data_IF_886510610367
#
_entry.id   IF_886510610367
#
_cell.length_a   1.000
_cell.length_b   1.000
_cell.length_c   1.000
_cell.angle_alpha   90.00
_cell.angle_beta   90.00
_cell.angle_gamma   90.00
#
_symmetry.space_group_name_H-M   'P 1'
#
loop_
_entity.id
_entity.type
_entity.pdbx_description
1 polymer ?
#
# COMPACT_ATOMS: atom_id res chain seq x y z
N UNK A 1 6.37 7.86 -27.66
CA UNK A 1 7.22 8.50 -26.80
C UNK A 1 6.93 7.70 -24.94
N UNK A 2 7.69 7.54 -24.80
CA UNK A 2 7.93 7.28 -23.18
C UNK A 2 9.11 7.50 -22.44
N UNK A 3 8.83 8.73 -21.68
CA UNK A 3 9.97 9.40 -21.17
C UNK A 3 9.78 9.60 -19.73
N UNK A 4 10.89 9.24 -18.82
CA UNK A 4 10.23 9.40 -17.32
C UNK A 4 11.35 10.57 -16.96
N UNK A 5 10.85 11.12 -15.73
CA UNK A 5 11.27 12.07 -15.57
C UNK A 5 11.35 11.87 -13.92
N UNK A 6 12.72 12.12 -13.24
CA UNK A 6 13.06 11.61 -11.62
C UNK A 6 12.89 13.03 -10.96
N UNK A 7 12.16 13.12 -9.95
CA UNK A 7 11.49 14.21 -8.94
C UNK A 7 12.45 14.45 -7.87
N UNK A 8 12.76 15.65 -7.32
CA UNK A 8 13.17 15.25 -5.99
C UNK A 8 12.35 14.68 -5.00
N UNK A 9 12.97 14.43 -3.75
CA UNK A 9 12.57 13.41 -2.54
C UNK A 9 11.26 14.32 -2.36
N UNK A 10 11.14 15.42 -2.44
CA UNK A 10 10.01 16.31 -1.65
C UNK A 10 8.62 15.87 -2.82
N UNK A 11 8.45 15.16 -3.75
CA UNK A 11 7.90 15.03 -4.33
C UNK A 11 6.40 14.01 -3.96
N UNK A 12 4.89 14.36 -3.55
CA UNK A 12 4.01 13.84 -2.57
C UNK A 12 3.89 12.47 -2.97
N UNK A 13 3.94 11.87 -3.78
CA UNK A 13 3.31 10.55 -4.32
C UNK A 13 5.01 9.93 -5.05
N UNK A 14 4.53 8.25 -5.02
CA UNK A 14 5.97 8.04 -5.92
C UNK A 14 5.85 7.94 -7.14
N UNK A 15 4.82 7.85 -8.14
CA UNK A 15 4.48 7.90 -9.82
C UNK A 15 3.87 8.50 -10.12
N UNK A 16 3.39 9.24 -11.44
CA UNK A 16 2.20 9.42 -11.75
C UNK A 16 2.44 9.40 -13.55
N UNK A 17 1.68 9.26 -13.84
CA UNK A 17 0.82 8.71 -15.13
C UNK A 17 1.20 10.24 -16.90
N UNK A 18 1.99 10.62 -16.25
CA UNK A 18 1.31 11.83 -17.37
C UNK A 18 1.72 11.46 -18.70
N UNK A 19 1.30 12.04 -19.50
CA UNK A 19 1.10 11.38 -20.58
C UNK A 19 2.30 11.83 -21.38
N UNK A 20 2.99 10.98 -22.00
CA UNK A 20 4.65 10.89 -22.82
C UNK A 20 5.77 10.95 -21.64
N UNK A 21 5.13 11.79 -20.61
CA UNK A 21 6.43 11.84 -19.56
C UNK A 21 6.14 11.40 -17.79
N UNK A 22 6.31 10.11 -18.17
CA UNK A 22 6.18 9.41 -16.08
C UNK A 22 6.90 10.44 -15.37
N UNK A 23 6.29 10.67 -14.61
CA UNK A 23 7.44 11.41 -12.74
C UNK A 23 7.48 10.15 -12.03
N UNK A 24 8.36 10.21 -12.14
CA UNK A 24 9.01 9.24 -10.76
C UNK A 24 9.95 9.92 -9.42
N UNK A 25 9.53 9.61 -8.15
CA UNK A 25 10.14 10.29 -7.14
C UNK A 25 11.79 9.60 -7.12
N UNK A 26 12.85 10.07 -7.11
CA UNK A 26 14.04 9.79 -6.75
C UNK A 26 14.33 8.86 -5.26
N UNK A 27 13.38 9.23 -4.67
CA UNK A 27 13.87 8.37 -3.70
C UNK A 27 13.80 6.82 -3.49
N UNK A 28 12.97 6.16 -4.95
CA UNK A 28 12.43 5.07 -5.05
C UNK A 28 13.81 4.45 -5.83
N UNK A 29 14.74 5.40 -6.55
CA UNK A 29 15.91 4.60 -6.75
C UNK A 29 16.66 3.70 -5.91
N UNK A 30 16.40 3.74 -4.62
CA UNK A 30 17.03 3.00 -3.90
C UNK A 30 16.53 1.36 -3.80
N UNK A 31 15.36 0.76 -4.70
CA UNK A 31 15.00 0.00 -4.74
C UNK A 31 14.19 -0.86 -5.84
N UNK A 32 14.85 -1.19 -6.35
CA UNK A 32 15.22 -2.09 -7.63
C UNK A 32 13.70 -2.57 -8.24
N UNK A 33 13.19 -3.36 -6.82
CA UNK A 33 11.96 -4.17 -7.03
C UNK A 33 10.53 -3.03 -7.15
N UNK A 34 10.80 -2.30 -6.33
CA UNK A 34 9.49 -1.14 -6.30
C UNK A 34 9.51 0.02 -7.52
N UNK A 35 11.06 0.26 -7.42
CA UNK A 35 10.78 0.86 -9.31
C UNK A 35 10.52 0.39 -10.07
N UNK A 36 10.43 -0.91 -10.11
CA UNK A 36 10.17 -1.75 -11.18
C UNK A 36 8.30 -2.20 -11.52
N UNK A 37 8.05 -2.31 -10.66
CA UNK A 37 6.35 -2.35 -10.34
C UNK A 37 5.25 -1.58 -10.94
N UNK A 38 6.17 0.23 -10.06
CA UNK A 38 5.71 1.13 -10.49
C UNK A 38 5.81 1.35 -11.97
N UNK A 39 7.57 1.73 -12.21
CA UNK A 39 7.32 2.00 -13.51
C UNK A 39 6.28 0.97 -14.88
N UNK A 40 5.96 -0.09 -14.19
CA UNK A 40 4.80 -0.83 -14.87
C UNK A 40 3.63 -0.28 -14.85
N UNK A 41 3.29 -0.33 -13.68
CA UNK A 41 1.99 0.48 -13.53
C UNK A 41 1.98 1.43 -14.12
N UNK A 42 2.72 2.29 -14.35
CA UNK A 42 2.72 3.92 -14.94
C UNK A 42 2.70 3.72 -16.65
N UNK A 43 2.89 2.45 -16.94
CA UNK A 43 3.52 1.92 -18.03
C UNK A 43 1.46 1.43 -18.66
N UNK A 44 1.27 0.38 -17.47
CA UNK A 44 -0.34 0.27 -18.14
C UNK A 44 -1.37 1.23 -18.32
N UNK A 45 -0.92 2.29 -17.38
CA UNK A 45 -1.83 3.67 -17.76
C UNK A 45 -1.85 4.12 -18.54
N UNK A 46 -1.11 4.16 -19.44
CA UNK A 46 -1.11 4.35 -20.93
C UNK A 46 -2.31 4.15 -21.50
N UNK A 47 -3.06 3.05 -21.50
CA UNK A 47 -4.20 2.27 -21.04
C UNK A 47 -5.33 2.69 -20.52
N UNK A 48 -4.90 2.16 -19.18
CA UNK A 48 -6.05 2.30 -18.16
C UNK A 48 -5.85 3.75 -17.40
N UNK A 49 -6.63 4.41 -17.79
CA UNK A 49 -6.68 6.07 -17.15
C UNK A 49 -6.47 6.97 -18.27
N UNK A 50 -5.05 6.66 -19.29
CA UNK A 50 -4.93 7.99 -20.18
C UNK A 50 -5.50 7.88 -21.80
N UNK A 51 -5.78 6.37 -21.81
CA UNK A 51 -6.86 6.11 -23.25
C UNK A 51 -8.52 5.88 -22.71
N UNK A 52 -8.34 4.95 -21.96
CA UNK A 52 -9.84 5.11 -21.53
C UNK A 52 -10.09 5.48 -19.88
N UNK A 53 -10.65 6.53 -19.51
CA UNK A 53 -10.54 7.30 -18.29
C UNK A 53 -11.72 6.75 -17.86
N UNK A 54 -11.64 6.79 -16.43
CA UNK A 54 -12.72 6.70 -15.09
C UNK A 54 -13.69 8.19 -15.48
N UNK A 55 -14.78 8.06 -15.58
CA UNK A 55 -15.78 9.25 -16.10
C UNK A 55 -16.48 10.31 -14.26
N UNK A 56 -15.72 9.80 -13.38
CA UNK A 56 -15.68 10.39 -12.30
C UNK A 56 -14.81 9.52 -10.97
N UNK A 57 -14.66 10.20 -9.87
CA UNK A 57 -13.82 9.58 -8.93
C UNK A 57 -14.21 8.57 -8.14
N UNK A 58 -15.25 8.53 -7.95
CA UNK A 58 -15.94 7.09 -7.51
C UNK A 58 -15.37 5.81 -8.67
N UNK A 59 -15.50 6.10 -9.40
CA UNK A 59 -14.76 5.00 -11.00
C UNK A 59 -13.77 4.81 -10.73
N UNK A 60 -12.75 5.62 -10.37
CA UNK A 60 -11.16 5.58 -10.14
C UNK A 60 -10.72 4.06 -10.72
N UNK A 61 -11.93 3.01 -9.64
CA UNK A 61 -10.87 1.54 -9.58
C UNK A 61 -10.99 1.28 -10.89
N UNK A 62 -11.71 1.72 -11.88
CA UNK A 62 -11.66 1.48 -13.47
C UNK A 62 -10.52 1.95 -14.20
N UNK A 63 -9.68 3.22 -13.56
CA UNK A 63 -7.72 3.06 -13.68
C UNK A 63 -7.11 2.58 -13.34
N UNK A 64 -6.81 2.43 -11.71
CA UNK A 64 -6.29 2.22 -10.92
C UNK A 64 -6.23 0.21 -11.17
N UNK A 65 -6.95 -0.26 -10.51
CA UNK A 65 -7.62 -1.55 -10.63
C UNK A 65 -7.50 -2.64 -12.06
N UNK A 66 -7.57 -1.83 -13.35
CA UNK A 66 -7.63 -2.23 -14.60
C UNK A 66 -5.68 -1.94 -14.91
N UNK A 67 -5.21 -1.16 -14.65
CA UNK A 67 -3.73 -0.82 -14.17
C UNK A 67 -2.93 -2.15 -13.51
N UNK A 68 -3.44 -2.08 -12.53
CA UNK A 68 -2.58 -2.94 -11.51
C UNK A 68 -2.47 -4.29 -11.79
N UNK A 69 -3.98 -4.48 -12.29
CA UNK A 69 -4.03 -5.86 -13.18
C UNK A 69 -3.02 -5.94 -14.34
N UNK A 70 -2.96 -5.29 -15.17
CA UNK A 70 -2.36 -5.19 -16.04
C UNK A 70 -1.03 -5.12 -16.01
N UNK A 71 -0.02 -4.52 -14.69
CA UNK A 71 0.91 -4.60 -14.15
C UNK A 71 1.04 -5.97 -13.90
N UNK A 72 0.18 -6.60 -13.18
CA UNK A 72 0.43 -8.22 -12.49
C UNK A 72 0.46 -8.91 -14.06
N UNK A 73 -0.07 -8.99 -14.91
CA UNK A 73 0.12 -9.47 -15.95
C UNK A 73 1.98 -9.38 -16.78
N UNK A 74 1.82 -8.25 -16.26
CA UNK A 74 3.21 -7.76 -17.43
C UNK A 74 4.39 -8.40 -16.47
N UNK A 75 4.32 -8.45 -15.05
CA UNK A 75 5.40 -9.19 -14.37
C UNK A 75 4.90 -10.43 -14.04
N UNK A 76 4.16 -10.55 -14.44
CA UNK A 76 4.13 -12.34 -14.39
C UNK A 76 4.95 -12.83 -15.55
N UNK A 77 4.66 -12.19 -16.56
CA UNK A 77 4.94 -12.39 -18.44
C UNK A 77 6.74 -12.10 -18.34
N UNK A 78 6.98 -11.10 -17.42
CA UNK A 78 8.61 -11.23 -17.58
C UNK A 78 9.83 -11.92 -16.84
N UNK A 79 8.85 -11.53 -15.60
CA UNK A 79 9.90 -12.06 -13.91
C UNK A 79 9.23 -13.41 -13.71
N UNK A 80 7.84 -13.90 -13.97
CA UNK A 80 7.73 -15.48 -13.91
C UNK A 80 6.15 -15.32 -12.70
N UNK A 81 5.69 -16.17 -12.53
CA UNK A 81 4.41 -16.03 -11.18
C UNK A 81 4.98 -15.83 -9.60
N UNK A 82 5.75 -16.50 -9.54
CA UNK A 82 6.60 -16.61 -8.52
C UNK A 82 6.73 -15.20 -7.81
N UNK A 83 7.38 -14.66 -8.40
CA UNK A 83 7.80 -12.95 -8.30
C UNK A 83 6.67 -12.57 -7.84
N UNK A 84 5.71 -12.77 -9.12
CA UNK A 84 3.99 -11.28 -9.03
C UNK A 84 3.08 -12.18 -7.77
N UNK A 85 3.64 -13.78 -7.58
CA UNK A 85 3.35 -13.91 -5.93
C UNK A 85 3.31 -13.67 -4.94
N UNK A 86 4.57 -12.89 -4.93
CA UNK A 86 5.10 -12.25 -3.60
C UNK A 86 4.52 -10.98 -3.93
N UNK A 87 5.08 -10.14 -4.68
CA UNK A 87 4.28 -8.80 -4.97
C UNK A 87 2.95 -8.99 -4.23
N UNK A 88 2.28 -9.81 -5.12
CA UNK A 88 0.31 -9.93 -4.66
C UNK A 88 0.46 -9.96 -3.02
N UNK A 89 0.90 -10.86 -2.42
CA UNK A 89 0.89 -11.14 -1.16
C UNK A 89 1.23 -9.65 -0.31
N UNK A 90 2.27 -9.36 -0.50
CA UNK A 90 3.08 -7.83 0.12
C UNK A 90 1.95 -7.08 0.28
N UNK A 91 0.93 -6.63 -1.17
CA UNK A 91 0.07 -5.54 -1.34
C UNK A 91 -1.33 -6.03 -0.94
N UNK A 92 -1.63 -7.45 -1.14
CA UNK A 92 -2.85 -7.88 -0.33
C UNK A 92 -2.59 -8.04 1.13
N UNK A 93 -1.54 -7.74 1.71
CA UNK A 93 -1.29 -7.99 3.15
C UNK A 93 -1.46 -6.79 3.57
N UNK A 94 -0.82 -5.51 3.09
CA UNK A 94 -0.95 -4.24 3.27
C UNK A 94 -2.50 -3.90 3.43
N UNK A 95 -3.49 -4.27 2.16
CA UNK A 95 -4.69 -4.29 2.26
C UNK A 95 -5.61 -4.72 3.75
N UNK A 96 -4.86 -6.31 3.69
CA UNK A 96 -5.59 -6.35 4.84
C UNK A 96 -5.19 -5.93 6.14
N UNK A 97 -4.17 -5.20 6.27
CA UNK A 97 -3.93 -4.14 7.45
C UNK A 97 -4.55 -2.99 7.42
N UNK A 98 -4.68 -2.19 6.12
CA UNK A 98 -5.82 -0.86 5.85
C UNK A 98 -7.16 -1.23 6.68
N UNK A 99 -7.39 -2.55 6.40
CA UNK A 99 -9.15 -2.98 7.01
C UNK A 99 -8.95 -3.25 8.51
N UNK A 100 -8.03 -4.02 8.93
CA UNK A 100 -7.69 -3.97 10.49
C UNK A 100 -7.77 -2.78 11.12
N UNK A 101 -7.08 -1.59 10.40
CA UNK A 101 -7.03 -0.17 11.52
C UNK A 101 -9.13 0.31 10.74
N UNK A 102 -9.12 0.53 9.20
CA UNK A 102 -10.07 1.39 9.41
C UNK A 102 -11.53 0.59 10.05
N UNK A 103 -11.75 -0.64 10.16
CA UNK A 103 -12.78 -1.56 10.15
C UNK A 103 -13.35 -1.81 8.97
N UNK A 104 -14.37 -3.13 9.25
CA UNK A 104 -14.46 -3.67 7.48
C UNK A 104 -15.60 -3.42 7.31
N UNK A 105 -16.40 -2.45 8.05
CA UNK A 105 -17.78 -1.74 7.46
C UNK A 105 -17.75 0.05 6.93
N UNK A 106 -16.03 0.38 6.71
CA UNK A 106 -15.49 1.73 6.64
C UNK A 106 -16.01 1.41 4.91
N UNK A 107 -16.80 2.86 4.39
CA UNK A 107 -17.11 3.06 3.29
C UNK A 107 -16.40 3.59 2.65
N UNK A 108 -14.91 3.62 3.10
CA UNK A 108 -13.88 3.83 2.15
C UNK A 108 -13.22 2.48 1.70
N UNK A 109 -14.04 1.34 1.64
CA UNK A 109 -13.22 0.07 1.53
C UNK A 109 -14.60 -0.36 0.08
N UNK A 110 -15.34 0.62 -0.54
CA UNK A 110 -15.87 0.19 -1.71
C UNK A 110 -15.05 0.46 -2.46
N UNK A 111 -15.46 -0.27 -3.90
CA UNK A 111 -14.77 0.38 -5.14
C UNK A 111 -15.11 1.52 -5.84
N UNK A 112 -16.29 2.04 -5.67
CA UNK A 112 -17.42 2.93 -5.56
C UNK A 112 -17.75 3.61 -4.63
N UNK A 113 -16.93 4.16 -3.39
CA UNK A 113 -16.89 4.58 -2.67
C UNK A 113 -17.44 6.38 -2.85
N UNK A 114 -18.31 6.28 -2.53
CA UNK A 114 -19.20 8.11 -2.56
C UNK A 114 -18.11 8.78 -1.77
N UNK A 115 -18.40 10.24 -2.98
CA UNK A 115 -17.69 11.17 -2.08
C UNK A 115 -18.82 12.33 -1.20
N UNK A 116 -18.10 12.39 -0.10
CA UNK A 116 -19.39 13.84 0.14
C UNK A 116 -18.88 15.38 -0.52
N UNK A 117 -19.92 16.35 -0.62
CA UNK A 117 -18.99 17.46 -1.32
C UNK A 117 -17.81 17.96 -0.36
N UNK A 118 -17.38 18.28 -1.37
CA UNK A 118 -15.84 19.19 -0.43
C UNK A 118 -14.86 18.01 0.21
N UNK A 119 -14.68 17.20 0.17
CA UNK A 119 -13.78 15.93 0.30
C UNK A 119 -13.00 15.49 -0.89
N UNK A 120 -11.45 15.98 -0.47
CA UNK A 120 -10.54 15.99 -1.48
C UNK A 120 -10.42 14.46 -2.16
N UNK A 121 -10.77 14.30 -3.31
CA UNK A 121 -10.80 13.05 -4.15
C UNK A 121 -9.14 12.25 -3.48
N UNK A 122 -8.51 12.62 -3.69
CA UNK A 122 -6.89 12.06 -3.36
C UNK A 122 -7.36 11.57 -1.94
N UNK A 123 -8.26 11.26 -1.35
CA UNK A 123 -8.34 10.14 0.15
C UNK A 123 -9.09 8.76 -1.37
N UNK A 124 -9.17 8.93 -1.90
CA UNK A 124 -9.74 7.42 -2.79
C UNK A 124 -8.02 7.27 -3.38
N UNK A 125 -7.31 7.73 -3.41
CA UNK A 125 -6.16 7.21 -3.65
C UNK A 125 -5.56 6.14 -2.37
N UNK A 126 -5.81 5.00 -2.71
CA UNK A 126 -5.56 4.33 -1.54
C UNK A 126 -5.86 2.68 -2.04
N UNK A 127 -4.98 1.50 -1.05
CA UNK A 127 -5.54 0.25 -1.44
C UNK A 127 -6.51 -0.17 -1.76
N UNK A 128 -7.86 0.21 -1.85
CA UNK A 128 -9.01 -0.55 -1.66
C UNK A 128 -9.65 -0.07 -3.35
N UNK A 129 -9.13 0.97 -4.16
CA UNK A 129 -8.86 1.63 -4.95
C UNK A 129 -8.01 0.77 -5.83
N UNK A 130 -6.99 0.57 -5.62
CA UNK A 130 -5.93 -0.60 -6.22
C UNK A 130 -5.87 -2.26 -6.36
N UNK A 131 -5.56 -2.38 -5.12
CA UNK A 131 -5.66 -3.79 -5.06
C UNK A 131 -7.10 -4.66 -4.93
N UNK A 132 -8.42 -4.42 -4.36
CA UNK A 132 -9.75 -4.73 -4.75
C UNK A 132 -10.13 -4.42 -5.52
N UNK A 133 -9.81 -3.53 -6.17
CA UNK A 133 -9.71 -2.70 -7.96
C UNK A 133 -9.31 -4.39 -8.36
N UNK A 134 -8.09 -4.59 -8.54
CA UNK A 134 -7.33 -5.31 -8.89
C UNK A 134 -7.74 -7.08 -8.43
N UNK A 135 -8.25 -7.61 -7.42
CA UNK A 135 -8.85 -8.52 -7.37
C UNK A 135 -10.51 -8.47 -7.82
N UNK A 136 -10.76 -7.42 -8.45
CA UNK A 136 -12.08 -7.59 -8.98
C UNK A 136 -11.60 -7.77 -10.46
N UNK A 137 -10.99 -6.89 -11.07
CA UNK A 137 -10.73 -7.82 -12.71
C UNK A 137 -10.19 -8.96 -12.93
N UNK A 138 -9.01 -9.48 -11.54
CA UNK A 138 -8.84 -10.68 -11.76
C UNK A 138 -9.91 -11.61 -11.57
N UNK A 139 -10.81 -11.14 -10.61
CA UNK A 139 -12.53 -12.14 -10.68
C UNK A 139 -12.99 -12.49 -12.14
N UNK A 140 -12.95 -11.01 -12.69
CA UNK A 140 -13.85 -11.04 -14.00
C UNK A 140 -12.91 -11.86 -15.16
N UNK A 141 -11.42 -11.84 -14.78
CA UNK A 141 -10.30 -12.66 -15.77
C UNK A 141 -10.74 -14.16 -15.18
N UNK A 142 -10.79 -14.65 -14.40
CA UNK A 142 -11.52 -15.98 -14.03
C UNK A 142 -12.98 -16.73 -14.39
N UNK A 143 -13.53 -15.83 -14.21
CA UNK A 143 -14.88 -15.77 -15.01
C UNK A 143 -15.09 -16.38 -16.11
N UNK A 144 -13.80 -16.00 -17.06
CA UNK A 144 -14.05 -15.97 -18.32
C UNK A 144 -13.08 -17.65 -19.29
N UNK A 145 -12.13 -18.15 -17.81
CA UNK A 145 -11.65 -19.60 -17.67
C UNK A 145 -9.94 -19.29 -18.24
N UNK A 146 -9.67 -18.30 -18.67
CA UNK A 146 -8.47 -18.25 -19.60
C UNK A 146 -8.01 -16.82 -19.54
N UNK A 147 -7.27 -16.48 -19.26
CA UNK A 147 -6.42 -14.99 -19.03
C UNK A 147 -6.36 -14.18 -20.62
N UNK A 148 -6.02 -15.37 -21.74
CA UNK A 148 -5.52 -14.59 -23.09
C UNK A 148 -6.97 -14.47 -23.86
N UNK A 149 -7.64 -15.10 -23.35
CA UNK A 149 -9.69 -14.51 -23.59
C UNK A 149 -9.65 -13.42 -23.11
N UNK A 150 -9.22 -13.30 -21.66
CA UNK A 150 -9.18 -11.95 -20.96
C UNK A 150 -8.37 -10.66 -21.36
N UNK A 151 -7.78 -11.01 -22.03
CA UNK A 151 -6.50 -9.85 -22.59
C UNK A 151 -6.96 -9.46 -24.01
N UNK A 152 -7.64 -10.57 -24.67
CA UNK A 152 -8.92 -10.21 -26.36
C UNK A 152 -10.04 -9.82 -25.73
N UNK A 153 -10.16 -9.29 -25.06
CA UNK A 153 -11.42 -8.33 -24.17
C UNK A 153 -11.05 -7.23 -23.61
N UNK A 154 -9.85 -7.08 -23.01
CA UNK A 154 -9.26 -5.80 -22.39
C UNK A 154 -8.72 -4.94 -24.03
N UNK A 155 -8.17 -5.78 -24.76
CA UNK A 155 -7.77 -5.07 -26.29
C UNK A 155 -9.23 -4.55 -27.32
N UNK A 156 -10.61 -5.39 -26.86
CA UNK A 156 -11.71 -4.99 -27.55
C UNK A 156 -12.58 -3.77 -26.62
N UNK A 157 -12.32 -3.57 -25.44
CA UNK A 157 -12.64 -2.74 -24.70
C UNK A 157 -11.79 -1.40 -24.82
N UNK A 158 -10.50 -1.46 -24.87
CA UNK A 158 -9.59 -0.29 -25.35
C UNK A 158 -10.15 0.32 -26.39
N UNK A 159 -10.39 -0.86 -27.63
CA UNK A 159 -10.40 0.15 -28.87
C UNK A 159 -11.87 0.80 -28.98
N UNK A 160 -12.76 0.15 -28.21
CA UNK A 160 -14.09 0.25 -28.17
C UNK A 160 -14.04 2.16 -27.11
N UNK A 161 -13.72 2.32 -25.99
CA UNK A 161 -13.28 3.32 -25.38
C UNK A 161 -12.24 4.20 -25.18
N UNK A 162 -11.34 4.31 -26.21
CA UNK A 162 -10.52 5.07 -26.15
C UNK A 162 -10.65 6.40 -26.51
N UNK A 163 -10.24 7.27 -25.84
CA UNK A 163 -10.18 9.00 -26.26
C UNK A 163 -12.07 8.88 -25.28
N UNK A 164 -12.45 8.62 -24.33
CA UNK A 164 -13.60 8.70 -23.91
C UNK A 164 -13.35 8.28 -22.51
N UNK A 165 -14.21 8.98 -21.44
CA UNK A 165 -14.64 8.87 -20.11
C UNK A 165 -15.39 7.55 -19.80
N UNK A 166 -15.75 6.63 -19.06
CA UNK A 166 -16.49 5.43 -18.41
C UNK A 166 -17.10 5.04 -17.59
N UNK A 167 -18.24 4.53 -17.55
CA UNK A 167 -18.42 4.23 -16.13
C UNK A 167 -18.49 2.75 -15.66
N UNK A 168 -18.23 1.71 -14.23
CA UNK A 168 -18.46 0.27 -14.24
C UNK A 168 -19.47 -0.64 -15.19
N UNK A 169 -20.67 0.31 -15.35
CA UNK A 169 -21.36 -0.82 -16.22
C UNK A 169 -21.38 -0.44 -17.66
N UNK A 170 -20.65 0.70 -17.93
CA UNK A 170 -20.49 -0.13 -19.96
C UNK A 170 -19.23 -1.14 -19.66
N UNK A 171 -18.07 -1.05 -18.68
CA UNK A 171 -17.04 -2.00 -18.36
C UNK A 171 -17.88 -3.34 -18.66
N UNK A 172 -19.16 -3.57 -17.45
CA UNK A 172 -19.22 -5.31 -17.39
C UNK A 172 -20.65 -4.65 -18.18
N UNK A 173 -21.25 -4.10 -19.01
CA UNK A 173 -22.07 -4.48 -20.61
C UNK A 173 -21.38 -4.78 -21.38
N UNK A 174 -19.77 -4.19 -21.55
CA UNK A 174 -18.67 -4.47 -23.18
C UNK A 174 -18.50 -6.69 -22.84
N UNK A 175 -18.08 -6.17 -21.44
CA UNK A 175 -17.65 -7.99 -20.76
C UNK A 175 -18.54 -8.39 -20.76
N UNK A 176 -20.02 -8.43 -20.94
CA UNK A 176 -21.11 -9.44 -20.84
C UNK A 176 -20.96 -9.94 -22.26
N UNK A 177 -21.18 -8.66 -23.50
CA UNK A 177 -21.39 -9.32 -24.74
C UNK A 177 -20.45 -9.59 -25.13
N UNK A 178 -19.14 -9.72 -24.82
CA UNK A 178 -18.26 -9.95 -25.54
C UNK A 178 -17.66 -11.87 -24.70
N UNK A 179 -18.78 -12.31 -23.56
CA UNK A 179 -18.48 -13.07 -23.14
C UNK A 179 -20.01 -13.56 -23.12
N UNK A 180 -21.14 -13.95 -23.92
CA UNK A 180 -22.26 -14.46 -23.69
C UNK A 180 -22.49 -15.19 -23.49
N UNK A 181 -21.83 -16.41 -22.69
CA UNK A 181 -22.52 -17.32 -22.17
C UNK A 181 -22.29 -17.15 -20.58
N UNK A 182 -21.77 -15.73 -20.15
CA UNK A 182 -21.80 -15.20 -18.84
C UNK A 182 -23.09 -14.54 -18.54
N UNK A 183 -23.71 -14.16 -19.24
CA UNK A 183 -25.09 -14.04 -19.50
C UNK A 183 -26.33 -15.04 -19.36
N UNK A 184 -26.17 -15.94 -19.82
CA UNK A 184 -27.21 -17.19 -19.29
C UNK A 184 -27.10 -17.48 -18.34
N UNK A 185 -25.91 -17.55 -17.64
CA UNK A 185 -25.82 -17.94 -15.83
C UNK A 185 -26.46 -16.92 -15.71
N UNK A 186 -26.47 -15.95 -15.38
CA UNK A 186 -26.87 -14.53 -14.47
C UNK A 186 -28.32 -14.88 -14.28
N UNK A 187 -29.12 -15.67 -15.03
CA UNK A 187 -30.27 -15.71 -15.01
C UNK A 187 -30.64 -17.38 -14.54
N UNK A 188 -29.80 -18.39 -14.29
CA UNK A 188 -30.02 -19.47 -14.05
C UNK A 188 -29.91 -19.92 -12.46
N UNK A 189 -28.87 -18.95 -11.98
CA UNK A 189 -28.64 -19.10 -10.34
C UNK A 189 -29.20 -17.97 -9.58
N UNK A 190 -29.54 -18.34 -8.41
CA UNK A 190 -30.02 -17.22 -7.58
C UNK A 190 -28.60 -16.48 -6.37
N UNK A 191 -27.57 -16.71 -7.08
CA UNK A 191 -26.06 -16.18 -7.05
C UNK A 191 -25.63 -16.44 -8.20
N UNK A 192 -26.22 -14.72 -8.42
CA UNK A 192 -25.68 -13.66 -9.97
C UNK A 192 -23.89 -13.93 -10.04
N UNK A 193 -23.77 -12.74 -10.92
CA UNK A 193 -22.09 -12.33 -10.65
C UNK A 193 -22.02 -11.70 -9.63
N UNK A 194 -21.34 -11.31 -8.75
CA UNK A 194 -21.96 -10.44 -7.49
C UNK A 194 -20.95 -9.09 -7.95
N UNK A 195 -21.39 -8.45 -9.16
CA UNK A 195 -20.97 -7.49 -9.93
C UNK A 195 -21.48 -5.68 -8.27
N UNK A 196 -23.07 -6.11 -7.96
CA UNK A 196 -23.25 -4.95 -7.00
C UNK A 196 -22.23 -5.04 -5.91
N UNK A 197 -22.10 -6.56 -5.12
CA UNK A 197 -21.43 -6.48 -4.08
C UNK A 197 -19.56 -6.23 -4.21
N UNK A 198 -19.45 -6.58 -5.99
CA UNK A 198 -17.52 -6.11 -5.73
C UNK A 198 -17.42 -4.71 -5.62
N UNK A 199 -18.53 -3.66 -6.50
CA UNK A 199 -18.55 -2.53 -6.03
C UNK A 199 -19.40 -1.77 -4.77
N UNK A 200 -19.91 -2.23 -4.17
CA UNK A 200 -20.70 -1.31 -3.03
C UNK A 200 -20.49 -2.04 -1.69
N UNK A 201 -20.26 -3.49 -1.67
CA UNK A 201 -19.69 -3.68 -0.30
C UNK A 201 -18.80 -3.52 0.63
N UNK A 202 -18.55 -2.88 1.46
CA UNK A 202 -17.49 -2.62 2.00
C UNK A 202 -16.61 -4.33 2.69
N UNK A 203 -15.11 -3.43 2.71
CA UNK A 203 -14.61 -4.69 3.86
C UNK A 203 -13.68 -5.52 2.80
N UNK A 204 -13.68 -6.77 2.86
CA UNK A 204 -11.82 -7.38 1.94
C UNK A 204 -12.64 -7.39 0.10
N UNK A 205 -12.05 -8.02 -0.42
CA UNK A 205 -12.16 -8.38 -1.83
C UNK A 205 -13.12 -9.65 -1.58
N UNK A 206 -13.90 -10.37 -2.54
CA UNK A 206 -15.19 -11.52 -2.45
C UNK A 206 -14.34 -12.36 -2.88
N UNK A 207 -13.20 -12.15 -3.47
CA UNK A 207 -12.24 -13.39 -3.84
C UNK A 207 -10.80 -12.50 -4.18
N UNK A 208 -9.60 -13.67 -3.86
CA UNK A 208 -8.30 -13.56 -4.19
C UNK A 208 -7.39 -14.30 -5.15
N UNK A 209 -6.63 -14.10 -5.73
CA UNK A 209 -5.74 -14.79 -6.51
C UNK A 209 -5.42 -15.78 -5.99
N UNK A 210 -4.62 -16.95 -7.04
CA UNK A 210 -4.31 -17.94 -6.16
C UNK A 210 -2.63 -17.30 -6.19
N UNK A 211 -2.12 -17.47 -4.68
CA UNK A 211 -0.49 -17.08 -4.54
C UNK A 211 0.22 -18.59 -4.64
N UNK A 212 -0.08 -19.59 -4.76
CA UNK A 212 0.43 -20.79 -4.19
C UNK A 212 1.85 -20.67 -5.27
N UNK A 213 1.52 -19.93 -5.78
CA UNK A 213 3.78 -20.43 -6.89
C UNK A 213 4.45 -18.70 -5.79
N UNK A 214 4.13 -17.70 -5.56
CA UNK A 214 4.75 -17.70 -4.34
C UNK A 214 5.19 -18.36 -3.22
N UNK A 215 4.80 -19.56 -2.55
CA UNK A 215 5.49 -19.73 -1.71
C UNK A 215 6.76 -20.67 -1.70
N UNK A 216 7.40 -20.18 -2.58
CA UNK A 216 8.83 -20.62 -2.26
C UNK A 216 9.92 -18.93 -1.72
N UNK A 217 8.84 -18.15 -1.97
CA UNK A 217 9.56 -17.22 -0.97
C UNK A 217 8.90 -16.71 0.45
N UNK A 218 7.32 -16.86 -0.16
CA UNK A 218 6.80 -16.50 1.20
C UNK A 218 7.00 -17.40 2.69
N UNK A 219 6.74 -18.84 1.88
CA UNK A 219 7.05 -19.75 3.13
C UNK A 219 8.47 -19.48 4.41
N UNK A 220 9.70 -19.17 3.61
CA UNK A 220 10.41 -19.05 4.46
C UNK A 220 10.28 -17.92 5.45
N UNK A 221 9.56 -16.92 4.60
CA UNK A 221 9.06 -15.46 6.05
C UNK A 221 8.01 -15.80 7.02
N UNK A 222 6.93 -16.94 6.78
CA UNK A 222 6.31 -17.31 7.76
C UNK A 222 6.91 -18.65 8.97
N UNK A 223 7.88 -18.99 7.97
CA UNK A 223 8.70 -19.85 9.27
C UNK A 223 9.98 -18.94 9.82
N UNK A 224 10.52 -18.18 9.35
CA UNK A 224 11.08 -17.38 10.48
C UNK A 224 10.62 -16.77 10.97
N UNK A 225 9.46 -15.76 11.01
CA UNK A 225 8.45 -15.05 11.32
C UNK A 225 7.68 -15.75 12.96
N UNK A 226 7.58 -16.93 12.27
CA UNK A 226 7.11 -18.00 13.82
C UNK A 226 7.94 -18.54 14.53
N UNK A 227 9.58 -18.33 14.36
CA UNK A 227 10.75 -19.20 15.05
C UNK A 227 10.98 -17.80 16.28
N UNK A 228 10.78 -16.26 15.66
CA UNK A 228 11.25 -15.45 16.04
C UNK A 228 10.20 -15.26 17.15
N UNK A 229 8.94 -15.28 16.89
CA UNK A 229 7.48 -15.63 18.02
C UNK A 229 7.09 -16.78 18.98
N UNK A 230 8.53 -17.86 18.70
CA UNK A 230 8.32 -18.97 19.82
C UNK A 230 8.19 -18.59 21.10
N UNK A 231 7.45 -19.13 21.57
CA UNK A 231 8.13 -19.84 23.35
C UNK A 231 7.90 -20.65 23.91
N UNK A 232 9.13 -21.24 24.42
CA UNK A 232 10.07 -19.86 24.56
C UNK A 232 10.94 -19.74 23.23
N UNK A 233 11.54 -18.74 23.16
CA UNK A 233 12.68 -18.42 21.74
C UNK A 233 13.58 -19.14 21.41
N UNK A 234 13.47 -19.96 20.88
CA UNK A 234 15.02 -20.55 20.44
C UNK A 234 15.71 -19.75 19.17
N UNK A 235 16.87 -19.32 20.18
CA UNK A 235 17.32 -18.20 19.30
C UNK A 235 18.15 -18.37 18.04
N UNK A 236 19.02 -19.91 18.29
CA UNK A 236 19.67 -20.16 17.63
C UNK A 236 19.28 -21.03 16.08
N UNK A 237 18.19 -21.81 16.25
CA UNK A 237 16.81 -22.23 15.52
C UNK A 237 16.43 -20.79 14.84
N UNK A 238 16.07 -19.85 15.05
CA UNK A 238 15.92 -18.56 14.58
C UNK A 238 16.85 -17.86 13.62
N UNK A 239 17.90 -17.85 14.13
CA UNK A 239 19.41 -16.72 13.65
C UNK A 239 20.08 -17.25 12.51
N UNK A 240 19.60 -19.07 12.55
CA UNK A 240 20.56 -20.01 11.38
C UNK A 240 19.32 -20.68 10.47
N UNK A 241 18.24 -19.92 10.62
CA UNK A 241 17.35 -20.48 9.95
C UNK A 241 17.24 -19.85 8.46
N UNK A 242 17.76 -18.49 8.31
CA UNK A 242 17.96 -17.70 7.03
C UNK A 242 18.99 -16.50 6.79
N UNK A 243 19.50 -16.41 6.33
CA UNK A 243 20.42 -15.01 6.12
C UNK A 243 19.17 -14.29 5.00
N UNK A 244 18.93 -12.84 5.60
CA UNK A 244 17.88 -12.13 5.31
C UNK A 244 18.73 -11.42 4.32
N UNK A 245 19.63 -11.04 3.97
CA UNK A 245 20.97 -10.44 2.82
C UNK A 245 20.52 -11.18 1.81
N UNK A 246 20.44 -12.49 1.67
CA UNK A 246 20.07 -13.10 0.04
C UNK A 246 18.53 -13.45 -0.25
N UNK A 247 17.69 -12.52 0.15
CA UNK A 247 16.15 -12.03 0.37
C UNK A 247 15.99 -10.95 -0.75
N UNK A 248 14.55 -11.28 -1.25
CA UNK A 248 14.26 -10.08 -2.51
C UNK A 248 13.59 -9.06 -1.55
N UNK A 249 13.46 -7.97 -2.20
CA UNK A 249 12.98 -6.64 -1.61
C UNK A 249 11.54 -6.92 -0.58
N UNK A 250 10.56 -7.52 -1.04
CA UNK A 250 9.41 -7.51 -0.52
C UNK A 250 9.20 -8.81 0.04
N UNK A 251 9.97 -10.02 0.22
CA UNK A 251 10.35 -10.79 1.03
C UNK A 251 10.79 -10.53 2.34
N UNK A 252 11.82 -9.80 2.28
CA UNK A 252 12.21 -8.76 3.60
C UNK A 252 11.73 -8.26 4.15
N UNK A 253 11.05 -7.20 3.52
CA UNK A 253 9.50 -6.69 3.97
C UNK A 253 8.72 -7.11 4.68
N UNK A 254 7.84 -8.38 3.77
CA UNK A 254 6.85 -8.63 4.43
C UNK A 254 7.37 -9.68 5.97
N UNK A 255 8.80 -9.85 5.89
CA UNK A 255 9.11 -10.77 7.40
C UNK A 255 9.17 -9.50 8.04
N UNK A 256 9.54 -8.03 8.14
CA UNK A 256 9.80 -6.64 8.97
C UNK A 256 7.96 -6.66 9.33
N UNK A 257 7.23 -6.47 8.47
CA UNK A 257 5.94 -6.18 8.70
C UNK A 257 4.98 -6.94 9.14
N UNK A 258 5.52 -8.74 9.72
CA UNK A 258 5.24 -9.34 10.51
C UNK A 258 5.42 -8.71 11.87
N UNK A 259 6.89 -8.16 11.89
CA UNK A 259 7.49 -7.97 12.86
C UNK A 259 6.48 -6.65 14.03
N UNK A 260 6.28 -5.63 12.74
CA UNK A 260 5.79 -4.55 12.63
C UNK A 260 4.26 -4.69 13.31
N UNK A 261 3.55 -5.56 12.92
CA UNK A 261 2.39 -5.93 13.25
C UNK A 261 2.16 -6.64 14.52
N UNK A 262 3.25 -6.75 15.48
CA UNK A 262 3.46 -7.34 16.66
C UNK A 262 4.11 -6.69 17.54
N UNK A 263 4.77 -5.58 17.44
CA UNK A 263 5.39 -4.60 17.74
C UNK A 263 4.49 -4.12 18.97
N UNK A 264 5.04 -3.50 19.92
CA UNK A 264 6.42 -4.06 20.95
C UNK A 264 6.18 -5.72 21.08
N UNK A 265 7.53 -5.83 20.81
CA UNK A 265 7.56 -7.23 21.22
C UNK A 265 8.64 -7.51 22.50
N UNK A 266 8.66 -9.10 22.54
CA UNK A 266 9.38 -9.19 23.87
C UNK A 266 10.67 -8.85 23.70
N UNK A 267 11.45 -8.01 25.44
CA UNK A 267 12.58 -7.54 24.89
C UNK A 267 13.69 -8.68 25.18
N UNK A 268 13.62 -9.39 25.06
CA UNK A 268 14.49 -10.83 24.44
C UNK A 268 14.49 -10.77 22.96
N UNK A 269 13.48 -11.03 22.27
CA UNK A 269 13.04 -11.19 20.97
C UNK A 269 13.86 -9.93 19.80
N UNK A 270 13.44 -8.59 20.78
CA UNK A 270 13.90 -7.61 20.23
C UNK A 270 15.61 -7.08 20.61
N UNK A 271 16.31 -7.72 21.48
CA UNK A 271 17.31 -7.15 21.54
C UNK A 271 17.96 -8.53 20.14
N UNK A 272 17.46 -9.44 20.23
CA UNK A 272 18.36 -11.40 19.46
C UNK A 272 17.88 -10.59 18.14
N UNK A 273 16.70 -10.27 17.48
CA UNK A 273 16.55 -9.47 15.99
C UNK A 273 17.53 -8.12 15.48
N UNK A 274 17.85 -7.56 16.74
CA UNK A 274 19.34 -6.70 16.79
C UNK A 274 20.40 -7.38 16.54
N UNK A 275 20.84 -7.71 17.50
CA UNK A 275 22.39 -8.74 17.44
C UNK A 275 22.38 -9.61 16.30
N UNK A 276 21.50 -9.96 15.67
CA UNK A 276 21.55 -10.74 13.81
C UNK A 276 21.23 -9.95 12.78
N UNK A 277 20.77 -8.89 13.19
CA UNK A 277 20.33 -8.39 12.01
C UNK A 277 19.95 -7.04 11.53
N UNK A 278 20.50 -6.17 13.02
CA UNK A 278 20.52 -4.86 12.77
C UNK A 278 21.32 -4.09 11.81
N UNK A 279 22.84 -4.68 11.95
CA UNK A 279 23.80 -4.49 10.99
C UNK A 279 23.72 -4.18 9.14
N UNK A 280 23.25 -5.83 8.97
CA UNK A 280 22.88 -6.15 7.81
C UNK A 280 21.70 -5.14 7.11
N UNK A 281 20.48 -4.52 7.82
CA UNK A 281 19.73 -3.70 7.88
C UNK A 281 19.56 -2.46 7.33
N UNK A 282 20.66 -1.92 8.11
CA UNK A 282 21.31 -0.60 8.11
C UNK A 282 22.05 -0.59 6.44
N UNK A 283 22.29 -1.20 6.22
CA UNK A 283 23.62 -1.39 4.64
C UNK A 283 21.88 -1.36 2.92
N UNK A 284 20.62 -2.19 3.62
CA UNK A 284 19.81 -2.55 2.46
C UNK A 284 19.09 -1.07 2.24
N UNK A 285 18.44 -1.27 1.53
CA UNK A 285 17.50 -0.73 0.49
C UNK A 285 16.41 0.38 1.52
N UNK A 286 16.21 1.46 1.35
CA UNK A 286 15.28 2.66 2.08
C UNK A 286 14.07 1.79 2.45
N UNK A 287 13.49 1.00 1.60
CA UNK A 287 11.82 0.20 2.42
C UNK A 287 12.24 -0.55 3.22
N UNK A 288 13.20 -1.39 2.93
CA UNK A 288 13.51 -2.46 4.14
C UNK A 288 13.91 -1.60 5.48
N UNK A 289 14.31 -0.53 5.54
CA UNK A 289 15.36 0.04 6.83
C UNK A 289 14.22 1.00 7.30
N UNK A 290 13.48 1.53 6.49
CA UNK A 290 11.73 2.27 7.28
C UNK A 290 11.38 1.45 8.20
N UNK A 291 11.10 0.00 7.99
CA UNK A 291 10.25 -1.00 8.48
C UNK A 291 11.22 -1.19 10.15
N UNK A 292 12.38 -1.57 9.89
CA UNK A 292 13.61 -1.99 11.11
C UNK A 292 13.25 -0.73 11.80
N UNK A 293 13.37 0.92 11.51
CA UNK A 293 13.55 1.77 12.57
C UNK A 293 11.94 2.27 13.03
N UNK A 294 11.00 1.58 12.31
CA UNK A 294 9.58 1.57 12.75
C UNK A 294 9.77 0.38 14.13
N UNK A 295 9.76 -0.52 13.97
CA UNK A 295 10.22 -1.56 14.74
C UNK A 295 11.04 -1.11 16.05
N UNK A 296 12.09 -0.74 16.01
CA UNK A 296 12.93 -0.07 16.71
C UNK A 296 12.45 0.82 17.62
N UNK A 297 11.92 2.52 16.97
CA UNK A 297 11.07 3.40 17.77
C UNK A 297 10.01 2.21 18.41
N UNK A 298 8.92 1.68 17.58
CA UNK A 298 7.72 1.23 18.73
C UNK A 298 7.90 0.36 20.21
N UNK A 299 9.23 -0.31 19.85
CA UNK A 299 9.78 -1.50 20.71
C UNK A 299 10.43 0.14 21.81
N UNK A 300 10.77 1.05 21.36
CA UNK A 300 11.50 1.79 22.51
C UNK A 300 13.61 1.48 22.34
N UNK A 301 13.81 0.56 21.43
CA UNK A 301 14.74 -0.03 22.00
C UNK A 301 16.03 1.06 21.41
N UNK A 302 16.43 1.43 22.98
CA UNK A 302 17.92 2.77 22.99
C UNK A 302 19.64 2.37 21.95
N UNK A 303 19.76 0.91 21.58
CA UNK A 303 20.77 0.74 20.59
C UNK A 303 20.79 1.34 19.78
N UNK A 304 19.65 0.99 19.22
CA UNK A 304 19.67 1.42 17.63
C UNK A 304 18.86 2.60 17.22
N UNK A 305 18.47 3.08 18.46
CA UNK A 305 18.35 5.06 17.97
C UNK A 305 18.81 5.73 17.34
N UNK A 306 20.10 5.37 17.35
CA UNK A 306 21.06 6.06 16.53
C UNK A 306 21.19 6.31 15.34
N UNK A 307 20.45 5.23 14.59
CA UNK A 307 19.90 4.56 13.31
C UNK A 307 19.57 5.48 13.25
N UNK A 308 17.82 5.26 14.36
CA UNK A 308 16.63 6.26 13.67
C UNK A 308 17.33 7.54 13.64
N UNK A 309 17.96 8.83 14.27
CA UNK A 309 18.36 9.49 14.21
C UNK A 309 19.17 9.95 12.92
N UNK A 310 20.14 9.27 12.33
CA UNK A 310 20.70 9.33 11.26
C UNK A 310 20.01 9.09 10.00
N UNK A 311 19.29 8.11 9.84
CA UNK A 311 18.41 8.03 8.94
C UNK A 311 17.54 9.40 8.75
N UNK A 312 16.68 9.75 9.82
CA UNK A 312 15.82 11.28 9.61
C UNK A 312 17.08 12.30 9.24
N UNK A 313 18.21 12.39 9.89
CA UNK A 313 19.21 13.87 9.24
C UNK A 313 19.90 13.41 7.79
N UNK A 314 19.20 12.18 7.51
CA UNK A 314 19.92 12.09 6.13
C UNK A 314 18.54 12.13 4.66
N UNK A 315 17.41 11.64 5.50
CA UNK A 315 16.14 11.47 4.25
C UNK A 315 15.12 13.06 4.43
N UNK A 316 14.87 12.95 2.99
CA UNK A 316 13.86 14.18 3.09
C UNK A 316 12.27 14.08 2.10
N UNK A 317 12.23 12.24 2.27
CA UNK A 317 11.07 11.84 1.44
C UNK A 317 9.93 11.58 2.36
N UNK A 318 9.00 12.46 1.74
CA UNK A 318 8.11 12.53 2.79
C UNK A 318 6.93 10.91 3.05
N UNK A 319 7.21 9.79 2.10
CA UNK A 319 7.12 8.54 2.50
C UNK A 319 7.86 7.85 3.35
N UNK A 320 8.76 8.38 3.75
CA UNK A 320 9.95 7.51 4.62
C UNK A 320 9.60 8.47 5.96
N UNK A 321 9.69 9.25 5.66
CA UNK A 321 9.67 10.73 7.25
C UNK A 321 8.67 10.78 7.78
N UNK A 322 7.02 10.75 7.36
CA UNK A 322 5.83 10.76 7.77
C UNK A 322 5.48 9.97 8.74
N UNK A 323 5.73 7.73 8.37
CA UNK A 323 5.94 7.05 9.24
C UNK A 323 6.49 6.87 10.90
N UNK A 324 7.82 7.11 10.55
CA UNK A 324 9.14 7.59 11.19
C UNK A 324 8.22 8.69 12.61
N UNK A 325 8.25 9.78 12.02
CA UNK A 325 7.89 10.55 13.05
C UNK A 325 6.05 10.74 13.54
N UNK A 326 5.40 9.65 12.93
CA UNK A 326 4.02 9.43 13.85
C UNK A 326 4.48 8.45 14.76
N UNK A 327 5.13 7.60 14.34
CA UNK A 327 5.62 6.51 15.69
C UNK A 327 6.45 7.09 16.59
N UNK A 328 7.51 7.91 16.47
CA UNK A 328 7.96 8.66 17.83
C UNK A 328 7.65 9.49 18.45
N UNK A 329 6.09 10.25 17.53
CA UNK A 329 5.41 11.42 18.17
C UNK A 329 4.68 10.82 18.97
N UNK A 330 3.60 9.44 19.09
CA UNK A 330 2.87 8.64 19.74
C UNK A 330 3.81 7.88 20.82
N UNK A 331 4.78 7.57 20.84
CA UNK A 331 5.71 7.02 21.87
C UNK A 331 6.46 7.81 22.89
N UNK A 332 7.18 7.76 23.72
CA UNK A 332 8.24 8.04 24.75
C UNK A 332 9.10 9.21 24.18
N UNK A 333 9.23 8.62 22.52
CA UNK A 333 10.55 9.65 22.16
C UNK A 333 10.31 10.96 21.26
N UNK A 334 9.58 11.41 21.52
CA UNK A 334 8.56 12.68 20.66
C UNK A 334 9.31 13.66 21.06
N UNK A 335 10.18 13.52 22.33
CA UNK A 335 12.11 14.73 22.56
C UNK A 335 12.79 14.26 21.42
N UNK A 336 13.11 13.52 21.09
CA UNK A 336 14.14 13.14 19.62
C UNK A 336 13.39 13.36 18.65
N UNK A 337 12.00 12.94 18.75
CA UNK A 337 11.58 13.55 17.41
C UNK A 337 11.43 14.90 17.12
N UNK A 338 11.61 15.66 18.36
CA UNK A 338 11.72 17.59 18.43
C UNK A 338 12.79 17.94 17.79
N UNK A 339 13.78 17.03 18.69
CA UNK A 339 15.10 17.69 18.20
C UNK A 339 15.96 17.39 17.45
N UNK A 340 15.22 16.17 16.29
CA UNK A 340 15.90 15.66 14.90
C UNK A 340 15.16 16.63 14.08
N UNK A 341 14.38 17.29 14.58
CA UNK A 341 12.96 18.33 13.17
C UNK A 341 13.61 19.60 13.38
N UNK A 342 14.26 20.06 14.61
CA UNK A 342 15.00 21.39 14.87
C UNK A 342 16.11 21.74 13.87
N UNK A 343 16.69 20.38 14.26
CA UNK A 343 17.85 20.05 12.92
C UNK A 343 18.09 20.01 11.44
N UNK A 344 16.90 19.46 11.09
CA UNK A 344 15.71 19.02 9.61
C UNK A 344 15.16 20.68 9.24
N UNK A 345 14.74 20.99 9.94
CA UNK A 345 13.15 21.73 9.17
C UNK A 345 13.60 22.29 7.80
N UNK A 346 14.71 23.16 8.05
CA UNK A 346 15.24 23.94 7.12
C UNK A 346 15.25 23.53 6.09
N UNK A 347 15.94 21.98 6.11
CA UNK A 347 15.93 21.26 4.35
C UNK A 347 14.91 20.63 3.80
N UNK A 348 13.83 20.56 4.95
CA UNK A 348 12.59 20.28 4.44
C UNK A 348 11.95 20.72 3.86
N UNK A 349 11.11 20.05 2.54
CA UNK A 349 10.16 21.13 1.63
C UNK A 349 8.83 21.44 2.39
N UNK A 350 8.27 22.96 2.16
CA UNK A 350 7.38 23.77 3.11
C UNK A 350 5.91 22.54 3.25
N UNK A 351 5.47 21.91 2.56
CA UNK A 351 4.60 21.13 2.86
C UNK A 351 4.74 20.25 3.86
N UNK A 352 5.86 19.38 3.68
CA UNK A 352 6.17 18.07 4.93
C UNK A 352 6.30 18.66 5.97
N UNK A 353 7.36 19.86 6.25
CA UNK A 353 7.80 21.14 7.34
C UNK A 353 6.00 20.80 7.69
N UNK A 354 5.62 21.32 7.19
CA UNK A 354 3.75 21.72 7.83
C UNK A 354 2.93 20.21 8.51
N UNK A 355 3.60 19.68 7.46
CA UNK A 355 2.89 18.01 8.03
C UNK A 355 3.57 17.62 9.15
N UNK A 356 4.81 17.65 9.45
CA UNK A 356 5.61 17.30 10.78
C UNK A 356 5.65 17.85 12.02
N UNK A 357 5.21 19.32 11.95
CA UNK A 357 4.87 20.40 12.64
C UNK A 357 3.55 20.09 13.08
N UNK A 358 2.61 19.46 12.25
CA UNK A 358 0.97 19.41 12.79
C UNK A 358 1.43 17.41 13.91
N UNK A 359 2.20 16.62 13.34
CA UNK A 359 2.17 14.96 14.15
C UNK A 359 2.80 15.63 15.30
N UNK A 360 3.96 16.60 15.42
CA UNK A 360 4.92 16.77 16.61
C UNK A 360 3.62 17.75 17.82
N UNK A 361 2.86 18.35 17.37
CA UNK A 361 1.95 19.19 17.84
C UNK A 361 0.79 18.28 18.55
N UNK A 362 0.27 17.31 17.92
CA UNK A 362 -1.05 16.32 18.38
C UNK A 362 -0.46 14.97 19.08
N UNK A 363 0.54 14.99 19.05
CA UNK A 363 0.68 13.62 20.51
C UNK A 363 1.40 14.66 21.88
N UNK A 364 0.43 15.26 22.28
CA UNK A 364 0.32 15.84 23.27
C UNK A 364 -1.22 15.88 24.72
N UNK A 365 -1.81 14.97 24.04
CA UNK A 365 -3.47 14.42 24.82
C UNK A 365 -3.73 13.05 25.39
N UNK A 366 -3.57 12.62 26.21
CA UNK A 366 -3.84 11.75 27.23
C UNK A 366 -4.58 11.84 28.41
N UNK A 367 -5.65 11.89 28.88
CA UNK A 367 -6.94 11.67 29.44
C UNK A 367 -6.94 12.40 30.77
N UNK A 368 -8.34 13.38 30.73
CA UNK A 368 -9.41 12.89 32.05
C UNK A 368 -11.03 13.84 31.41
N UNK A 369 -11.82 13.50 32.46
CA UNK A 369 -13.05 13.36 31.74
C UNK A 369 -14.11 14.74 31.74
N UNK A 370 -15.13 14.62 31.11
CA UNK A 370 -16.72 15.25 30.84
C UNK A 370 -16.83 16.39 31.74
N UNK A 371 -17.03 17.95 31.54
CA UNK A 371 -18.41 18.21 31.55
C UNK A 371 -18.69 19.47 30.85
N UNK A 372 -19.87 20.34 30.40
CA UNK A 372 -20.25 21.19 30.30
C UNK A 372 -19.91 22.41 28.77
N UNK A 373 -21.02 21.60 27.67
CA UNK A 373 -20.65 22.70 26.56
C UNK A 373 -22.54 23.63 26.96
N UNK A 374 -22.99 24.57 26.54
CA UNK A 374 -23.14 25.59 25.45
C UNK A 374 -22.78 26.56 25.23
N UNK A 375 -23.48 27.55 24.44
CA UNK A 375 -23.42 27.70 22.33
C UNK A 375 -22.63 28.76 22.21
N UNK A 376 -22.17 28.78 21.19
CA UNK A 376 -22.47 28.84 19.46
C UNK A 376 -21.06 29.10 18.47
N UNK A 377 -21.18 29.11 17.25
CA UNK A 377 -22.06 28.07 16.59
C UNK A 377 -20.83 28.00 15.05
N UNK A 378 -20.25 26.87 14.49
CA UNK A 378 -20.27 26.27 13.30
C UNK A 378 -19.35 25.23 13.86
N UNK A 379 -19.84 24.26 13.33
CA UNK A 379 -19.60 22.77 13.69
C UNK A 379 -20.21 22.12 12.46
N UNK A 380 -19.53 20.76 12.22
CA UNK A 380 -20.37 19.93 11.09
C UNK A 380 -20.02 19.95 9.82
N UNK A 381 -18.90 19.08 9.23
CA UNK A 381 -18.58 17.61 9.55
C UNK A 381 -16.48 17.61 10.46
N UNK A 382 -16.75 17.43 12.12
CA UNK A 382 -15.64 16.80 12.47
C UNK A 382 -16.10 15.31 13.43
N UNK A 383 -15.82 14.75 11.94
CA UNK A 383 -15.60 13.48 12.37
C UNK A 383 -13.55 13.15 12.42
N UNK A 384 -13.37 12.62 13.41
CA UNK A 384 -12.28 12.54 13.47
C UNK A 384 -11.32 12.58 12.11
N UNK A 385 -10.45 13.06 12.11
CA UNK A 385 -9.27 12.03 11.09
C UNK A 385 -8.93 11.34 11.32
N UNK A 386 -8.99 9.77 11.00
CA UNK A 386 -8.50 8.82 11.32
C UNK A 386 -7.44 8.49 10.60
N UNK A 387 -6.33 8.97 10.60
CA UNK A 387 -4.54 9.58 9.88
C UNK A 387 -4.47 8.01 9.50
N UNK A 388 -4.22 8.13 8.37
CA UNK A 388 -3.98 6.76 7.68
C UNK A 388 -2.70 6.03 7.96
N UNK A 389 -2.69 5.45 9.10
CA UNK A 389 -1.63 5.18 10.18
C UNK A 389 -0.50 4.24 10.11
N UNK A 390 -0.71 3.41 9.22
CA UNK A 390 0.43 2.29 8.88
C UNK A 390 -0.17 1.77 7.43
N UNK A 391 -0.05 2.45 6.29
CA UNK A 391 -0.03 2.35 4.77
C UNK A 391 0.98 3.90 4.14
N UNK A 392 1.53 3.62 3.65
CA UNK A 392 2.40 3.75 2.71
C UNK A 392 1.74 3.59 1.37
N UNK A 393 0.66 4.49 1.10
CA UNK A 393 0.27 3.96 -0.24
C UNK A 393 1.19 4.63 -1.51
N UNK A 394 2.26 4.15 -1.21
CA UNK A 394 2.71 3.82 -2.92
C UNK A 394 2.00 2.96 -3.56
N UNK A 395 1.30 3.89 -5.28
CA UNK A 395 0.91 3.04 -6.05
C UNK A 395 1.59 1.59 -6.13
#
# INVERSE_FOLDING_TARGET
>A
MYDIVLLPPSFPIVAMENPCLTFVICSILDSEDFLLIDVIHEIAHGWFGNAVTNASWEEMWLSEGLATYAQRRITTRVYGAAFTCLESNFRLEALHRQIRILGHDTPLSRLQAKLDPGVNPSNLMNLFTYEKGFCFVHYLSQLCGDPDNFDSFLRDYIEKFKFRSVVAHELLESYLHFFPHLRDETTGRSEGLEFDCWLNAPGPPLSQPDLSQGSVFTAPVETLSQLWMSEPLDVEAASSFANISDWQTFQTVLFLDKLLDKSPLRPEVMMQLSLCYSADLATMNTEIRIRWLQIVVRNNYQPDLPQVRHFLLCQTSRIYTIPLYEDLSSGPLKSCALEIFYQTHGRLHPNLRKTIQQILAQGGSAVQPESAVPVLATELCAQNPTSLRDVNVTA
#
